data_IF_796718686534
#
_entry.id   IF_796718686534
#
_cell.length_a   1.000
_cell.length_b   1.000
_cell.length_c   1.000
_cell.angle_alpha   90.00
_cell.angle_beta   90.00
_cell.angle_gamma   90.00
#
_symmetry.space_group_name_H-M   'P 1'
#
loop_
_entity.id
_entity.type
_entity.pdbx_description
1 polymer ?
#
# COMPACT_ATOMS: atom_id res chain seq x y z
N UNK A 1 -9.63 -6.10 -13.04
CA UNK A 1 -10.11 -4.51 -12.81
C UNK A 1 -9.09 -3.63 -13.62
N UNK A 2 -7.68 -4.10 -13.74
CA UNK A 2 -6.55 -3.87 -14.36
C UNK A 2 -6.73 -3.88 -15.61
N UNK A 3 -7.28 -4.65 -16.46
CA UNK A 3 -7.79 -5.06 -17.59
C UNK A 3 -9.22 -3.41 -18.14
N UNK A 4 -9.96 -3.75 -17.33
CA UNK A 4 -10.80 -2.99 -17.29
C UNK A 4 -10.23 -1.62 -17.58
N UNK A 5 -9.58 -1.11 -16.77
CA UNK A 5 -9.71 0.68 -16.74
C UNK A 5 -8.54 0.64 -17.79
N UNK A 6 -7.40 -0.31 -18.48
CA UNK A 6 -6.81 -0.12 -19.94
C UNK A 6 -7.66 -0.52 -20.96
N UNK A 7 -8.66 -0.79 -21.01
CA UNK A 7 -9.48 -0.72 -21.84
C UNK A 7 -10.34 -0.03 -21.95
N UNK A 8 -10.76 1.23 -21.13
CA UNK A 8 -10.92 2.53 -21.02
C UNK A 8 -9.80 3.61 -21.60
N UNK A 9 -8.96 3.38 -21.70
CA UNK A 9 -7.69 4.54 -21.54
C UNK A 9 -7.11 4.10 -23.58
N UNK A 10 -7.06 5.10 -23.99
CA UNK A 10 -6.75 5.04 -25.35
C UNK A 10 -5.33 4.83 -25.69
N UNK A 11 -4.66 5.45 -24.35
CA UNK A 11 -2.97 5.15 -24.22
C UNK A 11 -2.71 3.74 -23.86
N UNK A 12 -2.88 3.45 -23.48
CA UNK A 12 -2.63 2.03 -22.86
C UNK A 12 -3.19 0.74 -23.55
N UNK A 13 -2.10 -0.64 -24.01
CA UNK A 13 -2.76 -1.62 -24.47
C UNK A 13 -2.11 -2.67 -23.49
N UNK A 14 -3.29 -3.76 -23.58
CA UNK A 14 -3.00 -4.98 -22.63
C UNK A 14 -2.27 -6.36 -23.98
N UNK A 15 -0.59 -5.95 -23.72
CA UNK A 15 0.01 -6.88 -24.90
C UNK A 15 0.33 -8.27 -24.29
N UNK A 16 0.12 -8.74 -23.03
CA UNK A 16 0.29 -9.89 -22.33
C UNK A 16 -0.85 -10.16 -20.89
N UNK A 17 -1.09 -11.77 -20.92
CA UNK A 17 -0.93 -12.27 -19.57
C UNK A 17 -0.48 -12.98 -18.75
N UNK A 18 0.08 -12.61 -17.61
CA UNK A 18 0.38 -14.37 -16.94
C UNK A 18 -0.63 -14.52 -16.04
N UNK A 19 -0.57 -16.25 -15.69
CA UNK A 19 -0.93 -17.15 -14.90
C UNK A 19 0.18 -17.89 -14.17
N UNK A 20 -0.83 -18.89 -13.29
CA UNK A 20 0.07 -20.22 -12.18
C UNK A 20 -0.09 -21.10 -13.44
N UNK A 21 -1.09 -21.31 -14.95
CA UNK A 21 -1.08 -22.33 -16.02
C UNK A 21 -0.50 -21.72 -17.07
N UNK A 22 -0.13 -20.49 -17.36
CA UNK A 22 0.13 -19.64 -18.92
C UNK A 22 1.46 -18.87 -18.02
N UNK A 23 2.20 -19.33 -18.51
CA UNK A 23 3.49 -18.63 -18.13
C UNK A 23 4.08 -17.98 -19.79
N UNK A 24 4.88 -16.69 -19.85
CA UNK A 24 5.06 -15.48 -20.68
C UNK A 24 5.68 -16.62 -22.18
N UNK A 25 4.62 -16.28 -23.05
CA UNK A 25 5.37 -16.67 -24.23
C UNK A 25 5.75 -15.96 -25.26
N UNK A 26 5.24 -14.25 -24.96
CA UNK A 26 4.86 -13.46 -25.89
C UNK A 26 5.12 -11.86 -25.45
N UNK A 27 5.76 -11.58 -24.36
CA UNK A 27 5.33 -10.27 -23.61
C UNK A 27 6.48 -9.07 -23.86
N UNK A 28 7.71 -9.43 -24.99
CA UNK A 28 8.65 -9.04 -25.34
C UNK A 28 8.82 -7.24 -26.08
N UNK A 29 7.45 -7.15 -25.60
CA UNK A 29 7.07 -5.47 -26.23
C UNK A 29 6.19 -4.53 -24.99
N UNK A 30 6.00 -5.17 -23.86
CA UNK A 30 5.74 -4.81 -22.98
C UNK A 30 6.51 -3.93 -22.66
N UNK A 31 5.69 -2.44 -22.00
CA UNK A 31 6.71 -1.01 -21.45
C UNK A 31 6.84 -1.87 -19.62
N UNK A 32 5.93 -2.08 -18.97
CA UNK A 32 5.58 -2.12 -17.67
C UNK A 32 4.71 -3.66 -17.15
N UNK A 33 5.57 -4.16 -16.46
CA UNK A 33 4.94 -5.08 -15.78
C UNK A 33 3.99 -4.96 -14.68
N UNK A 34 2.34 -5.52 -14.31
CA UNK A 34 1.79 -5.37 -12.84
C UNK A 34 1.53 -6.64 -12.69
N UNK A 35 2.13 -6.95 -11.61
CA UNK A 35 1.83 -8.08 -10.60
C UNK A 35 0.88 -7.76 -9.54
N UNK A 36 -0.04 -8.86 -9.01
CA UNK A 36 -0.60 -8.95 -8.05
C UNK A 36 -1.35 -10.78 -7.55
N UNK A 37 -0.26 -10.65 -7.69
CA UNK A 37 -0.51 -12.62 -7.89
C UNK A 37 0.00 -13.42 -6.47
N UNK A 38 0.58 -13.90 -6.59
CA UNK A 38 1.28 -14.62 -5.26
C UNK A 38 3.03 -14.76 -4.95
N UNK A 39 3.24 -14.68 -4.24
CA UNK A 39 5.06 -14.49 -4.20
C UNK A 39 5.84 -15.45 -5.04
N UNK A 40 5.70 -16.54 -5.12
CA UNK A 40 6.12 -17.13 -6.21
C UNK A 40 5.96 -16.91 -7.66
N UNK A 41 4.51 -16.86 -7.84
CA UNK A 41 4.58 -16.22 -9.27
C UNK A 41 4.98 -14.48 -9.37
N UNK A 42 4.97 -13.99 -8.73
CA UNK A 42 5.51 -12.71 -8.33
C UNK A 42 6.98 -12.58 -9.08
N UNK A 43 7.71 -13.65 -8.16
CA UNK A 43 9.18 -13.62 -8.50
C UNK A 43 9.46 -14.76 -9.82
N UNK A 44 8.75 -14.87 -10.50
CA UNK A 44 8.93 -15.80 -11.65
C UNK A 44 8.76 -14.14 -12.55
N UNK A 45 7.51 -13.49 -12.48
CA UNK A 45 7.43 -12.55 -13.26
C UNK A 45 8.34 -11.43 -13.47
N UNK A 46 8.76 -11.05 -11.82
CA UNK A 46 10.52 -10.32 -11.85
C UNK A 46 11.35 -10.47 -12.40
N UNK A 47 11.49 -11.76 -12.52
CA UNK A 47 12.72 -12.44 -13.06
C UNK A 47 12.82 -12.71 -14.57
N UNK A 48 11.82 -12.62 -15.05
CA UNK A 48 11.58 -12.46 -16.42
C UNK A 48 11.16 -10.70 -17.11
N UNK A 49 10.63 -9.99 -15.83
CA UNK A 49 10.91 -8.46 -16.77
C UNK A 49 12.24 -7.85 -16.17
N UNK A 50 13.33 -8.59 -15.24
CA UNK A 50 14.68 -8.69 -15.06
C UNK A 50 15.14 -8.36 -16.72
N UNK A 51 15.08 -9.86 -16.88
CA UNK A 51 15.84 -10.36 -18.57
C UNK A 51 15.23 -9.76 -19.33
N UNK A 52 14.34 -9.14 -19.68
CA UNK A 52 13.97 -8.19 -21.19
C UNK A 52 14.01 -6.81 -20.81
N UNK A 53 14.23 -6.39 -19.22
CA UNK A 53 14.70 -4.88 -19.54
C UNK A 53 13.10 -4.15 -19.07
N UNK A 54 12.17 -5.04 -18.66
CA UNK A 54 10.40 -4.41 -18.70
C UNK A 54 10.43 -3.75 -17.02
N UNK A 55 9.93 -2.46 -16.95
CA UNK A 55 9.71 -1.77 -15.67
C UNK A 55 8.50 -3.12 -14.66
N UNK A 56 8.98 -2.70 -13.76
CA UNK A 56 8.07 -3.69 -12.87
C UNK A 56 6.91 -3.11 -11.85
N UNK A 57 6.03 -3.35 -11.63
CA UNK A 57 4.67 -2.94 -10.03
C UNK A 57 4.41 -3.83 -9.62
N UNK A 58 4.79 -4.05 -8.32
CA UNK A 58 4.63 -5.37 -7.38
C UNK A 58 3.33 -4.73 -6.06
N UNK A 59 2.05 -5.26 -6.41
CA UNK A 59 1.45 -5.14 -5.27
C UNK A 59 1.08 -6.37 -4.61
N UNK A 60 1.92 -7.53 -4.79
CA UNK A 60 2.03 -8.68 -4.55
C UNK A 60 2.29 -8.35 -2.87
N UNK A 61 1.55 -9.48 -1.99
CA UNK A 61 1.82 -9.21 -0.46
C UNK A 61 2.56 -10.62 0.10
N UNK A 62 2.94 -10.52 1.14
CA UNK A 62 3.10 -11.79 1.88
C UNK A 62 4.73 -12.55 1.40
N UNK A 63 5.02 -11.48 0.70
CA UNK A 63 6.79 -11.54 0.40
C UNK A 63 7.93 -11.76 1.84
N UNK A 64 8.87 -12.64 1.76
CA UNK A 64 9.61 -13.17 2.69
C UNK A 64 10.87 -11.64 2.68
N UNK A 65 11.78 -12.37 3.70
CA UNK A 65 13.19 -11.41 3.14
C UNK A 65 13.74 -11.57 2.43
N UNK A 66 13.84 -12.43 1.73
CA UNK A 66 14.82 -13.67 0.93
C UNK A 66 14.15 -13.43 -0.81
N UNK A 67 12.62 -12.94 -1.07
CA UNK A 67 11.82 -12.52 -1.87
C UNK A 67 12.42 -10.80 -1.75
N UNK A 68 12.48 -10.57 -0.64
CA UNK A 68 12.68 -8.80 -0.89
C UNK A 68 14.19 -8.46 -1.11
N UNK A 69 15.12 -9.33 -0.72
CA UNK A 69 16.72 -9.26 -1.75
C UNK A 69 16.44 -9.58 -3.38
N UNK A 70 15.57 -10.35 -3.77
CA UNK A 70 15.45 -10.99 -5.40
C UNK A 70 14.67 -9.27 -5.53
N UNK A 71 13.88 -8.60 -5.32
CA UNK A 71 13.46 -7.35 -5.83
C UNK A 71 14.33 -6.06 -5.59
N UNK A 72 15.25 -6.00 -4.62
CA UNK A 72 16.20 -5.29 -4.27
C UNK A 72 17.07 -5.79 -5.43
N UNK A 73 17.43 -6.55 -5.78
CA UNK A 73 18.66 -7.17 -7.15
C UNK A 73 18.02 -7.10 -7.92
N UNK A 74 16.86 -6.83 -8.38
CA UNK A 74 15.84 -6.76 -9.77
C UNK A 74 16.25 -5.10 -9.75
N UNK A 75 16.05 -4.61 -9.61
CA UNK A 75 15.42 -2.73 -8.89
C UNK A 75 17.42 -2.39 -9.75
N UNK A 76 18.00 -2.93 -9.29
CA UNK A 76 19.64 -2.43 -9.67
C UNK A 76 19.59 -2.38 -11.38
N UNK A 77 18.79 -3.04 -12.20
CA UNK A 77 18.92 -3.27 -13.26
C UNK A 77 17.21 -2.88 -14.24
N UNK A 78 16.33 -2.53 -13.47
CA UNK A 78 14.76 -2.27 -14.22
C UNK A 78 14.41 -1.01 -12.67
N UNK A 79 13.75 -0.25 -13.31
CA UNK A 79 12.73 0.21 -12.42
C UNK A 79 11.75 -0.79 -11.54
N UNK A 80 11.64 -0.57 -10.43
CA UNK A 80 10.75 -1.55 -9.72
C UNK A 80 9.98 -0.46 -9.06
N UNK A 81 8.11 -0.57 -8.85
CA UNK A 81 7.34 0.19 -8.22
C UNK A 81 6.87 -0.71 -7.22
N UNK A 82 7.27 -1.01 -5.77
CA UNK A 82 6.57 -2.26 -4.87
C UNK A 82 5.92 -1.36 -4.06
N UNK A 83 4.71 -1.65 -3.39
CA UNK A 83 3.67 -1.23 -2.76
C UNK A 83 3.01 -2.26 -1.80
N UNK A 84 2.50 -2.36 -0.61
CA UNK A 84 1.50 -3.26 -0.46
C UNK A 84 0.26 -2.77 -0.98
N UNK A 85 -0.11 -1.33 -0.89
CA UNK A 85 -1.13 -0.64 -1.16
C UNK A 85 -1.27 0.11 -2.61
N UNK A 86 -1.73 0.46 -3.17
CA UNK A 86 -1.61 1.07 -4.33
C UNK A 86 -2.69 2.32 -4.47
N UNK A 87 -3.72 2.84 -3.53
CA UNK A 87 -4.40 3.00 -3.44
C UNK A 87 -4.06 4.89 -3.01
N UNK A 88 -3.80 5.86 -4.19
CA UNK A 88 -2.94 6.98 -4.09
C UNK A 88 -4.05 7.64 -2.98
N UNK A 89 -4.73 7.76 -2.91
CA UNK A 89 -5.38 8.03 -1.27
C UNK A 89 -5.00 7.40 0.26
N UNK A 90 -4.97 6.44 0.16
CA UNK A 90 -3.76 5.67 1.31
C UNK A 90 -2.67 6.54 1.29
N UNK A 91 -1.92 6.38 0.14
CA UNK A 91 -0.36 7.03 0.21
C UNK A 91 -0.19 8.44 0.97
N UNK A 92 -1.17 9.02 0.22
CA UNK A 92 -1.31 10.34 0.58
C UNK A 92 -1.18 10.12 2.15
N UNK A 93 -2.47 9.62 2.93
CA UNK A 93 -2.97 9.95 3.90
C UNK A 93 -1.94 9.19 5.17
N UNK A 94 -1.09 8.66 4.82
CA UNK A 94 -0.09 8.44 5.17
C UNK A 94 1.29 9.13 5.71
N UNK A 95 1.49 9.93 4.08
CA UNK A 95 2.25 11.25 4.28
C UNK A 95 1.34 12.49 5.75
N UNK A 96 0.10 12.81 5.55
CA UNK A 96 -0.61 13.50 6.43
C UNK A 96 -0.30 13.46 7.40
N UNK A 97 -0.21 12.00 7.86
CA UNK A 97 -0.73 11.21 9.10
C UNK A 97 0.67 11.19 9.72
N UNK A 98 2.06 10.84 9.05
CA UNK A 98 3.53 11.50 9.58
C UNK A 98 4.01 12.59 9.65
N UNK A 99 3.34 14.01 8.65
CA UNK A 99 3.58 15.68 9.10
C UNK A 99 2.79 15.37 9.86
N UNK A 100 1.14 15.28 10.23
CA UNK A 100 0.64 15.59 11.69
C UNK A 100 1.08 14.92 12.87
N UNK A 101 1.81 13.29 13.13
CA UNK A 101 2.17 13.05 14.18
C UNK A 101 3.42 13.69 14.48
N UNK A 102 4.52 14.36 13.98
CA UNK A 102 5.52 14.87 14.30
C UNK A 102 5.60 16.15 14.49
N UNK A 103 4.23 17.23 13.98
CA UNK A 103 3.99 18.38 14.05
C UNK A 103 3.36 19.09 15.67
N UNK A 104 2.36 17.35 15.99
CA UNK A 104 1.26 17.77 16.94
C UNK A 104 2.15 18.13 18.18
N UNK A 105 1.78 18.80 19.25
CA UNK A 105 2.61 18.07 20.62
C UNK A 105 2.30 16.24 21.00
N UNK A 106 3.09 15.74 21.84
CA UNK A 106 2.98 14.74 22.46
C UNK A 106 1.50 14.58 23.19
N UNK A 107 0.66 15.58 24.05
CA UNK A 107 -0.04 15.49 24.71
C UNK A 107 -1.37 14.88 23.49
N UNK A 108 -1.32 15.32 22.52
CA UNK A 108 -2.50 14.57 21.38
C UNK A 108 -2.43 12.81 20.89
N UNK A 109 -3.61 12.81 21.73
CA UNK A 109 -3.48 11.05 21.95
C UNK A 109 -4.13 10.66 20.53
N UNK A 110 -3.77 9.04 19.93
CA UNK A 110 -3.43 8.88 18.51
C UNK A 110 -4.72 7.92 18.23
N UNK A 111 -5.52 7.82 17.52
CA UNK A 111 -6.65 6.59 17.30
C UNK A 111 -6.61 6.26 15.67
N UNK A 112 -6.43 5.22 15.87
CA UNK A 112 -7.12 4.65 14.42
C UNK A 112 -8.36 3.52 14.34
N UNK A 113 -9.01 4.04 13.87
CA UNK A 113 -10.42 3.07 13.18
C UNK A 113 -10.49 2.82 12.08
N UNK A 114 -10.97 1.41 11.78
CA UNK A 114 -10.85 1.48 10.49
C UNK A 114 -12.13 0.43 10.26
N UNK A 115 -13.04 0.52 9.08
CA UNK A 115 -14.41 -0.09 8.47
C UNK A 115 -13.58 -1.05 7.26
N UNK A 116 -14.44 -2.66 7.61
CA UNK A 116 -14.50 -3.29 6.22
C UNK A 116 -15.42 -4.36 6.05
N UNK A 117 -15.63 -4.57 5.21
CA UNK A 117 -16.36 -6.01 4.93
C UNK A 117 -16.81 -6.99 5.76
N UNK A 118 -17.95 -7.35 6.12
CA UNK A 118 -18.07 -8.51 6.54
C UNK A 118 -17.23 -9.62 6.76
N UNK A 119 -16.86 -10.06 5.53
CA UNK A 119 -15.96 -11.40 5.30
C UNK A 119 -14.27 -10.72 5.55
N UNK A 120 -14.01 -10.13 6.18
CA UNK A 120 -11.98 -9.58 6.11
C UNK A 120 -11.56 -10.23 7.63
N UNK A 121 -10.79 -11.28 7.28
CA UNK A 121 -10.30 -11.65 7.96
C UNK A 121 -9.24 -11.18 9.12
N UNK A 122 -8.71 -10.47 8.57
CA UNK A 122 -7.25 -9.21 9.16
C UNK A 122 -7.73 -8.54 10.24
N UNK A 123 -7.38 -8.26 11.41
CA UNK A 123 -8.03 -7.16 12.49
C UNK A 123 -6.88 -6.97 13.29
N UNK A 124 -6.37 -5.65 13.24
CA UNK A 124 -6.68 -4.83 12.09
C UNK A 124 -6.15 -4.86 10.63
N UNK A 125 -6.92 -4.10 9.64
CA UNK A 125 -6.32 -3.96 8.47
C UNK A 125 -4.30 -3.57 8.55
N UNK A 126 -3.81 -4.47 7.42
CA UNK A 126 -2.91 -3.84 7.49
C UNK A 126 -2.68 -2.35 6.96
N UNK A 127 -3.36 -1.83 6.41
CA UNK A 127 -3.30 -0.66 6.34
C UNK A 127 -3.69 0.13 7.30
N UNK A 128 -4.41 -0.44 8.32
CA UNK A 128 -4.30 0.19 9.76
C UNK A 128 -3.41 0.36 10.22
N UNK A 129 -2.56 -0.96 10.69
CA UNK A 129 -1.33 -1.24 11.37
C UNK A 129 -0.02 -0.07 10.88
N UNK A 130 -0.42 0.25 9.12
CA UNK A 130 0.75 0.98 8.60
C UNK A 130 0.42 2.51 9.21
N UNK A 131 -0.98 2.84 9.23
CA UNK A 131 -1.20 4.64 9.89
C UNK A 131 -0.51 4.57 11.18
N UNK A 132 -0.70 3.31 11.85
CA UNK A 132 -0.58 3.69 13.50
C UNK A 132 1.30 3.63 13.31
N UNK A 133 1.79 2.50 12.55
CA UNK A 133 3.52 2.61 12.54
C UNK A 133 3.82 3.74 12.58
N UNK A 134 3.20 4.19 11.14
CA UNK A 134 3.71 6.17 11.07
C UNK A 134 3.95 6.73 11.71
N UNK A 135 2.39 6.93 12.72
CA UNK A 135 2.58 7.69 14.18
C UNK A 135 3.49 7.28 14.96
N UNK A 136 4.27 5.89 15.01
CA UNK A 136 4.93 5.75 15.95
C UNK A 136 6.53 5.98 15.04
N UNK A 137 6.87 5.53 14.49
CA UNK A 137 7.63 6.24 13.85
C UNK A 137 8.27 8.02 13.97
N UNK A 138 7.01 8.83 13.59
CA UNK A 138 7.04 10.21 13.78
C UNK A 138 7.25 10.55 14.72
N UNK A 139 6.75 9.57 16.02
CA UNK A 139 7.28 10.44 17.50
C UNK A 139 7.79 9.52 17.93
N UNK A 140 8.96 9.04 17.62
CA UNK A 140 10.29 8.01 17.81
C UNK A 140 9.66 7.29 18.94
N UNK A 141 8.41 6.76 18.78
CA UNK A 141 7.93 5.34 18.86
C UNK A 141 8.20 4.19 18.95
N UNK A 142 8.50 2.71 19.76
CA UNK A 142 8.48 1.53 19.51
C UNK A 142 6.79 1.37 18.81
N UNK A 143 6.40 0.77 18.04
CA UNK A 143 5.18 0.36 17.03
C UNK A 143 4.47 -0.76 18.50
N UNK A 144 5.14 -1.75 18.42
CA UNK A 144 4.64 -2.64 19.28
C UNK A 144 4.51 -2.42 20.68
N UNK A 145 4.90 -1.94 21.33
CA UNK A 145 4.90 -1.19 22.50
C UNK A 145 3.82 -0.61 22.84
N UNK A 146 3.55 0.31 21.97
CA UNK A 146 2.27 1.38 22.41
C UNK A 146 1.27 1.14 21.60
N UNK A 147 0.74 0.13 20.78
CA UNK A 147 -0.07 -0.26 19.92
C UNK A 147 -1.24 -0.90 20.90
N UNK A 148 -2.50 -0.88 20.92
CA UNK A 148 -3.28 -1.25 21.65
C UNK A 148 -4.42 -1.40 21.08
N UNK A 149 -4.81 -3.02 20.98
CA UNK A 149 -6.25 -3.65 20.49
C UNK A 149 -6.78 -3.78 21.38
N UNK A 150 -8.21 -3.01 21.32
CA UNK A 150 -9.20 -3.08 22.49
C UNK A 150 -9.00 -2.34 23.78
N UNK A 151 -9.34 -1.40 23.95
CA UNK A 151 -8.95 -1.02 25.48
C UNK A 151 -9.97 -1.32 26.36
N UNK A 152 -9.71 -1.83 28.02
CA UNK A 152 -10.58 -1.71 29.03
C UNK A 152 -10.00 -1.18 29.96
N UNK A 153 -10.43 -0.07 30.49
CA UNK A 153 -9.71 0.49 31.28
C UNK A 153 -9.56 2.59 31.06
N UNK A 154 -8.59 2.98 31.90
CA UNK A 154 -7.98 4.37 30.86
C UNK A 154 -7.26 4.30 30.30
N UNK A 155 -7.00 5.54 29.23
CA UNK A 155 -5.52 5.44 28.55
C UNK A 155 -4.57 5.49 29.43
N UNK A 156 -3.18 4.99 28.55
CA UNK A 156 -1.99 4.82 29.13
C UNK A 156 -1.42 6.39 27.98
N UNK A 157 -0.31 7.00 28.73
CA UNK A 157 0.39 7.95 27.49
C UNK A 157 1.10 7.07 26.50
N UNK A 158 1.40 7.86 25.42
CA UNK A 158 1.88 7.25 24.10
C UNK A 158 1.25 6.02 23.24
N UNK A 159 -0.06 5.72 23.84
CA UNK A 159 -0.91 4.57 23.26
C UNK A 159 -1.08 4.88 21.96
N UNK A 160 -1.29 4.17 20.89
CA UNK A 160 -1.76 4.16 19.38
C UNK A 160 -2.93 3.07 19.55
N UNK A 161 -4.45 3.98 19.85
CA UNK A 161 -5.42 2.80 20.09
C UNK A 161 -5.71 2.62 18.89
N UNK A 162 -6.53 0.96 18.42
CA UNK A 162 -7.13 0.34 17.18
C UNK A 162 -8.13 0.10 17.66
N UNK A 163 -9.32 0.59 16.51
CA UNK A 163 -10.94 -0.02 16.75
C UNK A 163 -11.25 -0.35 14.96
N UNK A 164 -11.18 -1.71 15.00
CA UNK A 164 -11.85 -2.23 13.59
C UNK A 164 -13.10 -2.94 13.97
N UNK A 165 -14.19 -2.44 12.74
CA UNK A 165 -15.67 -2.43 12.62
C UNK A 165 -15.48 -3.65 11.43
N UNK A 166 -16.19 -4.69 11.04
CA UNK A 166 -16.47 -5.43 10.30
C UNK A 166 -18.52 -5.28 10.34
N UNK A 167 -18.66 -4.60 8.81
CA UNK A 167 -20.09 -4.84 8.32
C UNK A 167 -20.17 -4.73 6.99
N UNK A 168 -21.45 -5.15 6.73
CA UNK A 168 -21.73 -4.72 4.86
C UNK A 168 -20.60 -5.86 4.16
N UNK A 169 -20.31 -4.46 3.07
CA UNK A 169 -19.89 -5.05 1.82
C UNK A 169 -18.97 -3.75 1.98
N UNK A 170 -18.35 -3.12 3.00
CA UNK A 170 -17.65 -1.91 2.85
C UNK A 170 -15.83 -2.28 2.44
N UNK A 171 -15.47 -1.32 1.35
CA UNK A 171 -14.21 -1.77 0.07
C UNK A 171 -13.04 -1.39 1.58
N UNK A 172 -13.53 -0.50 2.37
CA UNK A 172 -12.58 -0.08 3.28
C UNK A 172 -12.28 1.54 3.49
N UNK A 173 -12.23 1.96 4.85
CA UNK A 173 -11.93 2.73 5.64
C UNK A 173 -11.22 3.26 6.73
N UNK A 174 -10.54 4.23 7.05
CA UNK A 174 -9.61 4.14 7.98
C UNK A 174 -9.87 5.91 8.24
N UNK A 175 -10.01 6.21 9.19
CA UNK A 175 -9.53 7.26 10.16
C UNK A 175 -8.56 6.83 11.23
N UNK A 176 -7.61 8.32 10.81
CA UNK A 176 -6.98 8.55 11.83
C UNK A 176 -7.18 10.14 12.85
N UNK A 177 -7.23 9.50 14.44
CA UNK A 177 -7.42 10.82 14.68
C UNK A 177 -6.64 11.15 15.85
N UNK A 178 -6.52 12.25 16.11
CA UNK A 178 -5.55 13.22 16.83
C UNK A 178 -6.13 13.91 17.90
N UNK A 179 -6.13 13.94 19.45
CA UNK A 179 -7.21 13.73 20.08
C UNK A 179 -6.81 14.76 21.10
N UNK A 180 -6.82 16.30 21.11
CA UNK A 180 -6.33 17.13 21.91
C UNK A 180 -7.43 17.71 23.39
N UNK A 181 -6.53 18.55 24.21
CA UNK A 181 -7.63 18.86 25.31
C UNK A 181 -8.54 20.25 24.68
N UNK A 182 -9.43 20.27 24.36
CA UNK A 182 -10.60 21.14 23.91
C UNK A 182 -10.35 21.20 22.11
N UNK A 183 -9.32 20.43 21.01
CA UNK A 183 -9.65 19.98 19.43
C UNK A 183 -9.55 19.01 19.07
N UNK A 184 -9.27 18.22 18.39
CA UNK A 184 -8.81 17.12 17.57
C UNK A 184 -8.74 17.21 15.83
N UNK A 185 -7.91 16.95 15.73
CA UNK A 185 -7.86 16.46 14.42
C UNK A 185 -8.04 15.24 13.51
N UNK A 186 -8.82 15.08 12.31
CA UNK A 186 -9.22 13.90 11.83
C UNK A 186 -8.84 14.04 10.33
N UNK A 187 -8.45 12.68 10.01
CA UNK A 187 -8.08 12.82 8.28
C UNK A 187 -8.40 11.23 8.25
N UNK A 188 -9.44 11.11 7.26
CA UNK A 188 -9.98 10.19 6.86
C UNK A 188 -10.21 9.80 5.20
N UNK A 189 -9.63 8.30 4.88
CA UNK A 189 -9.90 7.74 3.31
C UNK A 189 -11.02 6.91 3.54
N UNK A 190 -11.76 6.90 2.64
CA UNK A 190 -12.69 5.91 2.25
C UNK A 190 -12.80 5.23 0.57
N UNK A 191 -12.82 4.01 0.93
CA UNK A 191 -12.72 3.55 -1.14
C UNK A 191 -14.33 2.99 -0.83
N UNK A 192 -14.96 3.88 -2.09
CA UNK A 192 -16.43 3.06 -2.56
C UNK A 192 -16.03 1.86 -2.99
N UNK A 193 -15.13 1.37 -3.49
CA UNK A 193 -15.05 0.33 -4.27
C UNK A 193 -13.21 -0.38 -4.44
N UNK A 194 -13.09 -1.35 -4.38
CA UNK A 194 -11.80 -1.75 -4.61
C UNK A 194 -10.69 -1.63 -5.56
N UNK A 195 -11.54 -0.68 -7.05
CA UNK A 195 -10.31 -0.41 -8.38
C UNK A 195 -9.68 1.08 -7.52
N UNK A 196 -10.10 0.98 -6.91
CA UNK A 196 -9.07 2.31 -6.46
C UNK A 196 -7.51 1.81 -6.42
N UNK A 197 -7.31 0.43 -5.57
CA UNK A 197 -5.96 0.02 -5.81
C UNK A 197 -5.64 -0.26 -7.28
N UNK A 198 -6.42 -0.90 -8.15
CA UNK A 198 -6.10 -0.86 -9.84
C UNK A 198 -5.60 0.60 -10.27
N UNK A 199 -6.57 1.07 -10.34
CA UNK A 199 -6.25 2.93 -10.80
C UNK A 199 -4.70 3.17 -10.03
N UNK A 200 -4.70 3.06 -8.89
CA UNK A 200 -3.32 3.48 -8.36
C UNK A 200 -1.84 2.69 -9.10
N UNK A 201 -2.59 1.31 -9.11
CA UNK A 201 -1.27 0.49 -10.35
C UNK A 201 -1.08 1.16 -11.27
N UNK A 202 -2.46 1.11 -11.94
CA UNK A 202 -2.01 2.14 -13.64
C UNK A 202 -1.44 3.48 -13.52
N UNK A 203 -1.65 3.91 -12.52
CA UNK A 203 -1.07 5.31 -12.31
C UNK A 203 0.46 5.10 -12.21
N UNK A 204 1.19 4.42 -11.15
CA UNK A 204 2.02 3.80 -10.96
C UNK A 204 3.06 3.06 -12.20
N UNK A 205 1.94 2.71 -12.89
CA UNK A 205 2.69 1.79 -14.16
C UNK A 205 3.08 2.84 -15.02
N UNK A 206 2.24 3.87 -15.61
CA UNK A 206 2.55 5.19 -16.25
C UNK A 206 3.90 6.05 -15.74
N UNK A 207 3.67 6.48 -14.83
CA UNK A 207 4.81 7.08 -13.90
C UNK A 207 5.99 6.16 -14.06
N UNK A 208 6.13 4.93 -14.06
CA UNK A 208 7.62 4.47 -13.68
C UNK A 208 7.91 3.90 -15.41
N UNK A 209 7.22 4.17 -16.34
CA UNK A 209 7.97 4.24 -17.42
C UNK A 209 8.96 5.12 -17.83
N UNK A 210 10.11 4.79 -18.20
CA UNK A 210 11.32 5.75 -18.93
C UNK A 210 11.87 6.32 -17.54
N UNK A 211 11.64 5.47 -16.40
CA UNK A 211 12.57 6.20 -14.84
C UNK A 211 13.46 5.25 -15.05
N UNK A 212 15.11 5.50 -14.39
CA UNK A 212 16.09 5.14 -14.67
C UNK A 212 15.91 3.49 -13.62
N UNK A 213 17.17 2.48 -13.31
CA UNK A 213 17.19 1.39 -12.47
C UNK A 213 17.02 1.79 -10.91
N UNK A 214 15.69 1.41 -10.29
CA UNK A 214 15.43 1.56 -9.15
C UNK A 214 14.79 1.11 -7.89
N UNK A 215 14.50 0.94 -6.65
CA UNK A 215 13.58 0.58 -6.17
C UNK A 215 12.83 1.63 -5.82
N UNK A 216 11.10 2.06 -6.17
CA UNK A 216 10.47 2.98 -5.90
C UNK A 216 9.35 2.73 -5.27
N UNK A 217 8.93 3.47 -4.31
CA UNK A 217 7.56 3.32 -3.27
C UNK A 217 6.34 3.92 -4.23
N UNK A 218 5.56 3.89 -3.91
CA UNK A 218 3.73 5.31 -3.95
C UNK A 218 4.25 5.97 -3.50
N UNK A 219 5.12 6.64 -2.75
CA UNK A 219 5.42 8.08 -1.84
C UNK A 219 6.17 8.58 -3.48
N UNK A 220 6.97 7.75 -4.09
CA UNK A 220 7.61 8.37 -4.98
C UNK A 220 7.15 8.50 -5.97
N UNK A 221 6.06 7.90 -6.46
CA UNK A 221 4.65 8.63 -7.66
C UNK A 221 4.20 9.29 -7.32
N UNK A 222 4.17 9.60 -6.12
CA UNK A 222 2.99 11.09 -5.68
C UNK A 222 3.61 12.20 -5.57
N UNK A 223 5.45 12.07 -5.48
CA UNK A 223 6.00 13.67 -5.46
C UNK A 223 6.33 13.80 -6.66
#
# INVERSE_FOLDING_TARGET
MIEKLVAEDDDLEIVGRASAAQFFDDLQSADVLIDFSRPELCLKSLAHAKAEGIACVIGTTGLDQSDQTRIESASTSIPVCQAANFSIGINLLLDLVRRAASGLPAAFDAEVSEIHHRWKVDSPSGTALALGAAIAESRDLDHDKVARYGRTGCRDNDEIGYQSIRGGDVAGEHTVMFLGDGERLELTHRASDRAVFARGAVHAARWLVGKPPGLYSMRDVLE
#
